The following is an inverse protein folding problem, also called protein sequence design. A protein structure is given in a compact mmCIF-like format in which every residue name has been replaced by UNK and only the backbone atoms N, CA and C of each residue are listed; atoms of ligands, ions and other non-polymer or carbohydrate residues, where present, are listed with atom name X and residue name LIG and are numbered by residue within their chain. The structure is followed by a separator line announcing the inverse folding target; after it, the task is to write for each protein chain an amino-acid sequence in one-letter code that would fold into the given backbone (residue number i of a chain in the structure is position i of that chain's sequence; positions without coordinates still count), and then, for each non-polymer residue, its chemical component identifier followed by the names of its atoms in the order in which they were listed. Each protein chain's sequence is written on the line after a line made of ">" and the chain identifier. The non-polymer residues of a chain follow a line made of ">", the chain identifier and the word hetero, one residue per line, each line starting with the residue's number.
data_IF_301663655827
#
_entry.id   IF_301663655827
#
_cell.length_a   1.000
_cell.length_b   1.000
_cell.length_c   1.000
_cell.angle_alpha   90.00
_cell.angle_beta   90.00
_cell.angle_gamma   90.00
#
_symmetry.space_group_name_H-M   'P 1'
#
loop_
_entity.id
_entity.type
_entity.pdbx_description
1 polymer ?
#
# COMPACT_ATOMS: atom_id res chain seq x y z
N UNK A 1 2.13 18.03 -1.63
CA UNK A 1 2.65 17.79 -0.57
C UNK A 1 0.69 17.39 0.17
N UNK A 2 0.30 18.61 0.63
CA UNK A 2 -1.28 19.03 0.76
C UNK A 2 -2.16 17.83 0.18
N UNK A 3 -2.33 18.03 -1.29
CA UNK A 3 -3.38 16.89 -1.98
C UNK A 3 -2.91 15.43 -1.59
N UNK A 4 -1.91 15.16 -2.01
CA UNK A 4 -1.47 13.76 -1.72
C UNK A 4 -1.45 13.29 -0.74
N UNK A 5 -1.24 14.81 0.57
CA UNK A 5 -1.19 13.78 1.98
C UNK A 5 -2.79 13.69 2.17
N UNK A 6 -3.85 14.41 1.58
CA UNK A 6 -5.13 14.06 1.54
C UNK A 6 -5.52 13.08 0.79
N UNK A 7 -5.36 12.31 -0.13
CA UNK A 7 -5.47 11.58 -1.31
C UNK A 7 -5.32 10.23 -0.28
N UNK A 8 -3.87 10.11 -0.09
CA UNK A 8 -3.78 8.90 0.88
C UNK A 8 -4.35 8.64 2.06
N UNK A 9 -4.87 9.50 2.49
CA UNK A 9 -5.67 9.27 3.66
C UNK A 9 -6.90 9.07 3.56
N UNK A 10 -7.60 9.44 2.36
CA UNK A 10 -8.64 9.20 2.23
C UNK A 10 -8.73 7.94 1.51
N UNK A 11 -7.96 7.37 0.92
CA UNK A 11 -7.60 6.03 0.58
C UNK A 11 -7.62 4.90 1.89
N UNK A 12 -6.37 5.34 2.75
CA UNK A 12 -6.15 4.51 3.76
C UNK A 12 -7.66 4.38 4.99
N UNK A 13 -8.37 5.87 4.81
CA UNK A 13 -9.57 5.90 5.98
C UNK A 13 -10.99 4.95 5.23
N UNK A 14 -10.76 5.12 3.79
CA UNK A 14 -11.49 4.39 3.06
C UNK A 14 -11.19 2.90 3.35
N UNK A 15 -10.40 2.50 3.26
CA UNK A 15 -9.63 0.88 2.91
C UNK A 15 -10.14 0.43 4.25
N UNK A 16 -9.92 1.11 5.18
CA UNK A 16 -10.53 0.91 7.07
C UNK A 16 -11.79 0.46 7.15
N UNK A 17 -12.76 1.97 6.49
CA UNK A 17 -14.43 1.08 7.02
C UNK A 17 -14.76 -0.01 6.06
N UNK A 18 -14.26 -0.06 4.61
CA UNK A 18 -15.07 -0.63 4.07
C UNK A 18 -15.44 -2.17 4.21
N UNK A 19 -13.81 -2.59 4.70
CA UNK A 19 -14.52 -4.51 5.14
C UNK A 19 -15.62 -4.40 6.96
N UNK A 20 -15.19 -2.75 7.63
CA UNK A 20 -16.25 -2.89 8.72
C UNK A 20 -17.91 -2.53 8.43
N UNK A 21 -17.88 -1.59 7.09
CA UNK A 21 -19.46 -1.62 6.67
C UNK A 21 -19.74 -2.78 6.29
N UNK A 22 -18.77 -3.54 5.21
CA UNK A 22 -19.23 -4.64 4.72
C UNK A 22 -20.05 -6.11 5.85
N UNK A 23 -18.95 -6.07 6.74
CA UNK A 23 -19.28 -6.78 7.72
C UNK A 23 -20.47 -6.64 8.51
N UNK A 24 -20.81 -5.20 8.58
CA UNK A 24 -22.15 -4.97 9.41
C UNK A 24 -23.15 -5.09 7.93
N UNK A 25 -23.08 -5.03 6.50
CA UNK A 25 -24.12 -5.25 5.93
C UNK A 25 -23.93 -6.40 6.00
N UNK A 26 -23.07 -7.42 6.31
CA UNK A 26 -23.27 -8.87 5.77
C UNK A 26 -24.44 -9.53 7.00
N UNK A 27 -23.68 -9.41 8.11
CA UNK A 27 -24.48 -9.85 9.19
C UNK A 27 -25.89 -9.21 9.40
N UNK A 28 -25.91 -7.66 8.81
CA UNK A 28 -27.68 -7.10 8.67
C UNK A 28 -28.73 -7.62 7.92
N UNK A 29 -27.79 -8.33 7.18
CA UNK A 29 -28.81 -8.68 6.03
C UNK A 29 -29.29 -10.35 6.45
N UNK A 30 -28.82 -10.63 7.74
CA UNK A 30 -29.18 -12.31 8.35
C UNK A 30 -30.39 -11.93 9.67
N UNK A 31 -30.76 -10.93 9.93
CA UNK A 31 -31.55 -10.56 10.29
C UNK A 31 -31.90 -8.76 10.62
N UNK A 32 -31.91 -7.86 10.05
CA UNK A 32 -31.91 -6.64 9.73
C UNK A 32 -31.28 -5.77 10.40
N UNK A 33 -31.16 -4.57 10.04
CA UNK A 33 -30.18 -3.57 11.09
C UNK A 33 -31.51 -2.95 11.86
N UNK A 34 -31.49 -3.29 13.38
CA UNK A 34 -31.57 -2.48 14.35
C UNK A 34 -30.54 -2.42 15.02
N UNK A 35 -30.52 -1.15 16.05
CA UNK A 35 -29.17 -0.84 17.16
C UNK A 35 -29.58 -1.76 18.26
N UNK A 36 -30.44 -2.50 18.55
CA UNK A 36 -30.99 -3.75 19.21
C UNK A 36 -30.13 -5.38 18.57
N UNK A 37 -30.13 -5.42 17.35
CA UNK A 37 -29.80 -6.29 16.76
C UNK A 37 -28.35 -6.46 16.58
N UNK A 38 -27.77 -4.95 16.35
CA UNK A 38 -26.37 -4.44 16.40
C UNK A 38 -25.65 -5.49 17.56
N UNK A 39 -26.14 -5.11 18.64
CA UNK A 39 -25.86 -5.72 19.77
C UNK A 39 -25.61 -6.97 20.24
N UNK A 40 -26.80 -7.52 19.91
CA UNK A 40 -26.89 -9.27 19.90
C UNK A 40 -25.62 -9.47 18.62
N UNK A 41 -25.42 -9.23 18.01
CA UNK A 41 -24.31 -9.50 16.72
C UNK A 41 -23.03 -9.42 16.88
N UNK A 42 -22.84 -8.19 17.95
CA UNK A 42 -21.06 -7.93 18.72
C UNK A 42 -20.86 -9.02 19.92
N UNK A 43 -22.01 -9.32 20.71
CA UNK A 43 -22.48 -10.49 21.76
C UNK A 43 -21.91 -11.98 20.92
N UNK A 44 -22.30 -12.33 19.43
CA UNK A 44 -22.30 -13.66 19.21
C UNK A 44 -21.39 -13.67 18.32
N UNK A 45 -20.15 -13.33 18.74
CA UNK A 45 -18.55 -14.19 18.19
C UNK A 45 -17.94 -13.03 16.82
N UNK A 46 -18.76 -11.90 16.37
CA UNK A 46 -18.22 -11.10 15.17
C UNK A 46 -17.83 -9.87 15.48
N UNK A 47 -17.39 -10.04 16.79
CA UNK A 47 -16.74 -8.59 17.29
C UNK A 47 -15.11 -8.94 16.63
N UNK A 48 -14.39 -9.74 16.53
CA UNK A 48 -12.98 -10.26 15.71
C UNK A 48 -13.41 -9.64 14.35
N UNK A 49 -13.96 -9.85 13.38
CA UNK A 49 -14.36 -8.96 12.17
C UNK A 49 -14.27 -7.91 12.02
N UNK A 50 -14.80 -6.83 13.13
CA UNK A 50 -14.76 -5.76 12.81
C UNK A 50 -13.38 -4.88 13.82
N UNK A 51 -12.53 -5.38 14.63
CA UNK A 51 -11.65 -5.19 15.19
C UNK A 51 -10.60 -5.39 14.50
N UNK A 52 -10.74 -6.45 13.57
CA UNK A 52 -9.08 -6.84 13.02
C UNK A 52 -8.76 -5.37 11.56
N UNK A 53 -9.43 -4.76 10.92
CA UNK A 53 -9.31 -4.38 10.17
C UNK A 53 -8.51 -2.84 10.69
N UNK A 54 -8.95 -2.58 12.34
CA UNK A 54 -8.31 -1.44 13.06
C UNK A 54 -7.30 -1.48 13.30
N UNK A 55 -6.90 -3.08 14.14
CA UNK A 55 -5.51 -3.72 14.32
C UNK A 55 -4.32 -3.86 13.39
N UNK A 56 -4.80 -4.10 12.36
CA UNK A 56 -4.00 -4.04 10.70
C UNK A 56 -3.27 -2.76 11.12
N UNK A 57 -4.40 -1.74 10.75
CA UNK A 57 -3.73 -0.14 10.39
C UNK A 57 -3.24 0.53 11.98
N UNK A 58 -3.50 0.14 13.14
CA UNK A 58 -2.70 0.57 13.85
C UNK A 58 -1.28 -0.17 13.75
N UNK A 59 -1.02 -1.66 14.04
CA UNK A 59 0.00 -2.23 13.72
C UNK A 59 0.62 -1.43 13.01
N UNK A 60 0.53 -1.09 11.65
CA UNK A 60 0.69 -0.80 10.44
C UNK A 60 1.53 1.09 10.36
N UNK A 61 0.56 1.67 11.20
CA UNK A 61 1.08 2.59 11.18
C UNK A 61 2.05 2.93 12.64
N UNK A 62 2.20 2.00 13.49
CA UNK A 62 3.53 2.02 14.21
C UNK A 62 4.89 1.26 13.66
N UNK A 63 4.84 0.28 12.75
CA UNK A 63 5.47 -0.20 12.08
C UNK A 63 6.18 0.66 11.47
N UNK A 64 5.02 1.94 10.33
CA UNK A 64 5.19 3.11 8.88
C UNK A 64 6.50 3.68 10.14
N UNK A 65 6.51 3.86 11.32
CA UNK A 65 7.03 5.16 12.46
C UNK A 65 8.59 4.56 12.53
N UNK A 66 8.10 3.07 13.22
CA UNK A 66 9.49 2.46 13.21
C UNK A 66 10.51 2.04 11.86
N UNK A 67 10.12 1.89 11.08
CA UNK A 67 10.56 1.74 9.34
C UNK A 67 11.07 3.30 8.83
N UNK A 68 10.12 4.11 9.41
CA UNK A 68 11.00 6.02 8.98
C UNK A 68 12.16 5.76 9.97
N UNK A 69 12.12 5.99 11.01
CA UNK A 69 13.19 5.98 11.53
C UNK A 69 14.27 5.21 11.48
N UNK A 70 14.20 3.98 10.97
CA UNK A 70 15.61 3.25 10.63
C UNK A 70 16.00 3.51 9.19
N UNK A 71 15.58 4.30 8.10
CA UNK A 71 15.81 5.00 7.06
C UNK A 71 17.65 6.38 7.77
N UNK A 72 18.38 5.57 7.33
CA UNK A 72 19.72 6.54 7.53
C UNK A 72 20.93 6.46 6.55
N UNK A 73 21.00 7.80 6.11
CA UNK A 73 22.06 8.50 5.57
C UNK A 73 23.30 7.53 5.81
N UNK A 74 24.21 7.55 4.49
CA UNK A 74 25.67 7.20 4.53
C UNK A 74 26.31 5.66 4.52
N UNK A 75 25.25 4.90 3.42
CA UNK A 75 25.46 3.91 2.70
C UNK A 75 24.70 3.14 1.58
N UNK A 76 25.50 3.04 0.19
CA UNK A 76 24.22 2.25 -0.91
C UNK A 76 23.47 3.66 -1.62
N UNK A 77 22.56 3.21 -2.87
CA UNK A 77 21.71 3.94 -3.19
C UNK A 77 20.94 5.00 -2.20
N UNK A 78 20.38 5.58 -2.45
CA UNK A 78 19.45 7.08 -2.17
C UNK A 78 18.20 6.10 -2.19
N UNK A 79 17.73 5.30 -3.16
CA UNK A 79 16.70 4.78 -3.24
C UNK A 79 16.77 3.28 -2.18
N UNK A 80 17.77 2.47 -2.45
CA UNK A 80 18.13 1.95 -1.20
C UNK A 80 17.80 2.07 -0.14
N UNK A 81 17.74 3.22 0.54
CA UNK A 81 17.83 3.44 1.59
C UNK A 81 16.25 4.10 2.19
N UNK A 82 15.93 4.24 1.29
CA UNK A 82 14.45 4.79 1.35
C UNK A 82 13.50 3.35 1.36
N UNK A 83 13.71 2.11 0.59
CA UNK A 83 13.59 0.99 0.65
C UNK A 83 13.86 0.10 1.63
N UNK A 84 14.98 0.72 2.47
CA UNK A 84 15.20 -0.39 3.78
C UNK A 84 13.52 0.16 4.79
N UNK A 85 13.57 1.75 5.14
CA UNK A 85 12.06 1.76 5.45
C UNK A 85 11.32 0.90 5.29
N UNK A 86 10.71 0.99 4.00
CA UNK A 86 9.64 0.36 3.74
C UNK A 86 9.43 -1.31 4.08
N UNK A 87 10.86 -1.84 3.84
CA UNK A 87 10.89 -3.51 4.23
C UNK A 87 10.81 -3.62 5.69
N UNK A 88 11.19 -2.95 6.69
CA UNK A 88 11.09 -3.01 7.90
C UNK A 88 9.60 -2.60 8.18
N UNK A 89 9.16 -1.57 7.90
CA UNK A 89 7.94 -1.75 8.48
C UNK A 89 6.65 -2.75 7.90
N UNK A 90 7.05 -3.65 6.30
CA UNK A 90 6.42 -4.39 5.83
C UNK A 90 6.37 -5.92 6.52
N UNK A 91 7.70 -5.99 7.25
CA UNK A 91 8.25 -7.43 7.84
C UNK A 91 7.36 -7.15 9.17
N UNK A 92 7.15 -5.76 10.07
CA UNK A 92 6.62 -5.83 11.22
C UNK A 92 5.21 -5.80 10.93
N UNK A 93 5.05 -5.51 10.00
CA UNK A 93 3.01 -5.23 10.08
C UNK A 93 2.85 -6.50 9.53
N UNK A 94 3.68 -7.40 9.09
CA UNK A 94 3.41 -8.87 8.63
C UNK A 94 3.55 -9.77 10.02
N UNK A 95 4.08 -9.33 10.98
CA UNK A 95 4.23 -10.03 11.99
C UNK A 95 3.13 -9.75 13.03
N UNK A 96 2.89 -8.32 12.98
CA UNK A 96 1.84 -8.59 13.35
C UNK A 96 0.52 -8.95 13.26
N UNK A 97 0.25 -9.00 11.88
CA UNK A 97 -1.34 -8.94 11.40
C UNK A 97 -1.37 -10.91 11.66
N UNK A 98 0.18 -11.19 11.33
CA UNK A 98 -0.34 -13.01 11.92
C UNK A 98 -0.37 -13.35 12.96
N UNK A 99 0.22 -12.52 14.23
CA UNK A 99 0.01 -12.38 15.78
C UNK A 99 -1.42 -12.06 15.91
N UNK A 100 -2.12 -10.82 15.54
CA UNK A 100 -2.98 -10.24 15.34
C UNK A 100 -4.11 -11.11 14.74
N UNK A 101 -4.45 -12.21 13.95
CA UNK A 101 -4.95 -13.03 12.94
C UNK A 101 -5.08 -14.31 14.39
N UNK A 102 -4.23 -14.62 14.66
CA UNK A 102 -3.86 -15.70 15.81
C UNK A 102 -4.45 -15.27 17.08
N UNK A 103 -4.36 -14.10 17.58
CA UNK A 103 -4.87 -13.37 18.94
C UNK A 103 -6.47 -13.72 18.37
N UNK A 104 -7.23 -12.76 17.68
CA UNK A 104 -8.18 -12.66 17.18
C UNK A 104 -9.44 -13.92 16.71
N UNK A 105 -8.71 -15.09 16.08
CA UNK A 105 -9.54 -15.99 15.89
C UNK A 105 -9.23 -17.45 15.83
N UNK A 106 -8.13 -17.33 16.81
CA UNK A 106 -7.96 -18.90 17.05
C UNK A 106 -8.76 -19.27 18.40
N UNK A 107 -9.36 -18.46 19.20
CA UNK A 107 -10.25 -19.28 20.00
C UNK A 107 -11.20 -20.25 19.60
N UNK A 108 -11.79 -21.44 20.37
CA UNK A 108 -12.21 -22.50 20.49
C UNK A 108 -14.04 -21.66 20.04
N UNK A 109 -14.37 -20.72 20.58
CA UNK A 109 -15.59 -20.06 20.87
C UNK A 109 -16.21 -19.72 19.06
N UNK A 110 -15.17 -19.68 18.15
CA UNK A 110 -15.07 -19.03 16.64
C UNK A 110 -15.54 -19.62 15.47
N UNK A 111 -15.85 -21.31 15.49
CA UNK A 111 -15.60 -22.07 14.87
C UNK A 111 -14.70 -22.68 14.02
N UNK A 112 -14.62 -23.53 13.04
CA UNK A 112 -13.76 -23.93 12.33
C UNK A 112 -13.06 -22.93 11.20
N UNK A 113 -12.67 -21.87 12.07
CA UNK A 113 -11.90 -20.61 10.98
C UNK A 113 -10.69 -21.25 11.64
N UNK A 114 -10.27 -20.79 9.95
CA UNK A 114 -8.63 -21.00 9.80
C UNK A 114 -7.63 -19.70 9.67
N UNK A 115 -7.25 -19.21 10.45
CA UNK A 115 -6.65 -17.46 10.81
C UNK A 115 -5.23 -17.16 9.96
N UNK A 116 -5.11 -18.23 9.28
CA UNK A 116 -3.96 -18.02 8.63
C UNK A 116 -4.07 -17.46 7.04
N UNK A 117 -5.02 -17.99 7.03
CA UNK A 117 -5.67 -17.38 5.45
C UNK A 117 -6.01 -15.91 5.25
N UNK A 118 -7.01 -15.16 6.91
CA UNK A 118 -7.23 -13.97 7.16
C UNK A 118 -5.90 -12.97 7.00
N UNK A 119 -4.70 -13.45 7.50
CA UNK A 119 -3.39 -12.79 7.77
C UNK A 119 -3.10 -13.03 6.01
N UNK A 120 -2.74 -14.06 5.13
CA UNK A 120 -2.36 -13.80 4.33
C UNK A 120 -3.39 -13.31 3.34
N UNK A 121 -3.98 -12.64 3.55
CA UNK A 121 -5.21 -11.68 2.62
C UNK A 121 -4.24 -10.33 2.72
N UNK A 122 -4.12 -9.53 3.79
CA UNK A 122 -3.85 -8.60 4.67
C UNK A 122 -1.83 -8.64 3.35
N UNK A 123 -0.92 -10.19 3.65
CA UNK A 123 -0.20 -10.03 3.09
C UNK A 123 0.04 -10.12 1.61
N UNK A 124 -0.58 -10.48 1.02
CA UNK A 124 -0.39 -10.96 -0.69
C UNK A 124 -1.32 -9.22 -0.83
N UNK A 125 -1.76 -8.46 -0.30
CA UNK A 125 -2.12 -7.03 -0.67
C UNK A 125 -1.21 -6.39 -0.39
N UNK A 126 -0.36 -6.31 0.47
CA UNK A 126 0.73 -5.94 1.16
C UNK A 126 2.00 -5.75 -0.04
N UNK A 127 2.51 -7.14 -0.80
CA UNK A 127 2.72 -7.50 -1.47
C UNK A 127 2.72 -7.11 -2.80
N UNK A 128 1.35 -6.86 -3.33
CA UNK A 128 0.74 -6.36 -4.69
C UNK A 128 1.00 -4.64 -4.41
N UNK A 129 0.65 -4.46 -3.70
CA UNK A 129 1.39 -2.60 -3.60
C UNK A 129 2.95 -2.57 -3.28
N UNK A 130 3.05 -3.63 -3.07
CA UNK A 130 4.97 -3.47 -3.32
C UNK A 130 5.04 -3.62 -4.59
N UNK A 131 4.88 -4.67 -4.92
CA UNK A 131 5.18 -4.81 -6.52
C UNK A 131 4.42 -3.90 -7.55
N UNK A 132 3.10 -3.44 -7.13
CA UNK A 132 3.19 -2.02 -7.69
C UNK A 132 4.33 -1.13 -7.65
N UNK A 133 4.35 -1.01 -6.68
CA UNK A 133 5.56 0.18 -6.52
C UNK A 133 7.17 0.35 -7.24
N UNK A 134 7.09 -1.10 -7.17
CA UNK A 134 8.51 -1.41 -8.11
C UNK A 134 8.57 -1.34 -9.68
N UNK A 135 7.21 -1.55 -9.96
CA UNK A 135 6.92 -1.28 -11.37
C UNK A 135 6.11 -0.49 -11.71
N UNK A 136 5.95 0.85 -10.75
CA UNK A 136 6.10 2.16 -10.80
C UNK A 136 7.42 3.05 -10.75
N UNK A 137 8.36 2.33 -10.28
CA UNK A 137 9.80 2.90 -10.22
C UNK A 137 10.82 2.23 -11.83
N UNK A 138 10.24 0.85 -11.90
CA UNK A 138 10.73 0.22 -13.28
C UNK A 138 10.37 1.49 -14.03
N UNK A 139 9.39 1.53 -14.88
CA UNK A 139 9.01 2.55 -16.07
C UNK A 139 8.91 4.49 -15.37
N UNK A 140 9.53 4.63 -14.46
CA UNK A 140 9.86 6.14 -14.10
C UNK A 140 11.20 6.11 -13.49
N UNK A 141 12.03 5.58 -13.37
CA UNK A 141 13.12 5.42 -12.16
C UNK A 141 14.16 6.06 -13.83
N UNK A 142 15.37 6.73 -14.27
CA UNK A 142 16.45 7.33 -15.43
C UNK A 142 17.16 5.25 -15.07
N UNK A 143 17.51 4.86 -14.06
CA UNK A 143 18.46 3.75 -13.95
C UNK A 143 17.49 2.38 -15.51
N UNK A 144 16.45 2.22 -15.36
CA UNK A 144 15.65 1.51 -16.30
C UNK A 144 15.50 1.84 -17.52
N UNK A 145 15.87 0.53 -18.41
CA UNK A 145 15.33 0.47 -19.57
C UNK A 145 14.16 1.46 -20.18
N UNK A 146 12.88 1.86 -19.67
CA UNK A 146 11.81 2.40 -20.08
C UNK A 146 12.17 3.74 -20.30
N UNK A 147 12.94 4.66 -18.83
CA UNK A 147 12.99 5.91 -19.22
C UNK A 147 14.19 5.88 -20.37
N UNK A 148 15.44 4.71 -20.26
CA UNK A 148 16.55 5.63 -20.76
C UNK A 148 15.86 5.46 -22.69
N UNK A 149 15.35 4.50 -22.85
CA UNK A 149 14.73 4.70 -23.96
C UNK A 149 13.92 5.65 -24.69
N UNK A 150 12.88 6.42 -24.11
CA UNK A 150 12.27 7.78 -23.88
C UNK A 150 13.67 8.72 -23.87
N UNK A 151 14.55 8.62 -23.50
CA UNK A 151 15.77 9.91 -23.08
C UNK A 151 16.49 9.39 -24.62
N UNK A 152 16.85 8.71 -25.16
CA UNK A 152 17.53 8.41 -26.45
C UNK A 152 16.42 8.85 -27.61
N UNK A 153 15.28 8.75 -27.31
CA UNK A 153 14.44 9.14 -28.54
C UNK A 153 14.80 10.87 -28.80
N UNK A 154 14.86 11.24 -27.55
CA UNK A 154 15.67 12.62 -27.75
C UNK A 154 15.86 13.47 -28.77
N UNK A 155 17.45 12.03 -29.68
CA UNK A 155 18.27 12.24 -30.41
C UNK A 155 17.44 12.58 -31.96
N UNK A 156 16.20 12.05 -31.36
CA UNK A 156 15.48 12.25 -33.56
C UNK A 156 14.30 13.25 -32.74
N UNK A 157 13.72 13.91 -32.00
CA UNK A 157 13.11 15.16 -32.09
C UNK A 157 12.16 15.27 -30.91
N UNK A 158 11.83 16.26 -30.47
CA UNK A 158 10.49 16.23 -29.59
C UNK A 158 9.54 15.50 -29.84
N UNK A 159 8.80 15.39 -31.02
CA UNK A 159 7.89 14.39 -31.53
C UNK A 159 7.91 13.05 -31.13
N UNK A 160 8.83 12.70 -31.39
CA UNK A 160 9.81 11.10 -30.99
C UNK A 160 9.47 10.73 -29.38
N UNK A 161 9.95 11.54 -28.73
CA UNK A 161 9.99 11.70 -27.13
C UNK A 161 8.41 11.78 -26.93
N UNK A 162 7.46 12.79 -27.32
CA UNK A 162 5.98 12.57 -26.63
C UNK A 162 5.16 11.41 -26.92
N UNK A 163 5.58 10.83 -28.10
CA UNK A 163 5.43 9.83 -28.51
C UNK A 163 5.81 7.95 -28.18
N UNK A 164 7.16 8.08 -27.48
CA UNK A 164 7.77 7.31 -26.94
C UNK A 164 6.81 6.82 -25.29
N UNK A 165 7.10 8.19 -24.72
CA UNK A 165 6.52 8.54 -23.05
C UNK A 165 4.93 8.30 -23.14
N UNK A 166 4.08 8.61 -24.45
CA UNK A 166 2.54 8.14 -23.89
C UNK A 166 2.76 6.60 -24.40
N UNK A 167 3.43 6.13 -25.03
CA UNK A 167 3.74 4.71 -25.33
C UNK A 167 4.01 3.52 -24.39
N UNK A 168 4.76 4.13 -23.51
CA UNK A 168 5.47 3.31 -22.77
C UNK A 168 4.35 4.00 -21.14
N UNK A 169 4.13 4.97 -20.75
CA UNK A 169 2.89 5.17 -20.04
C UNK A 169 2.22 4.56 -20.17
N UNK A 170 1.23 4.27 -21.71
CA UNK A 170 0.26 3.04 -21.94
C UNK A 170 0.89 1.52 -21.38
N UNK A 171 1.79 1.08 -21.90
CA UNK A 171 2.46 -0.30 -20.98
C UNK A 171 3.03 -0.04 -20.24
N UNK A 172 3.04 0.88 -18.86
CA UNK A 172 3.25 1.10 -17.00
C UNK A 172 1.47 0.32 -16.73
N UNK A 173 0.64 0.65 -17.07
CA UNK A 173 -0.62 0.25 -16.74
C UNK A 173 -0.64 -1.43 -16.75
N UNK A 174 -0.13 -1.91 -17.88
CA UNK A 174 -0.51 -3.25 -17.63
C UNK A 174 -0.34 -4.16 -16.69
N UNK A 175 1.09 -4.17 -16.43
CA UNK A 175 1.13 -4.91 -14.90
C UNK A 175 0.17 -4.77 -13.48
N UNK A 176 0.42 -3.15 -13.10
CA UNK A 176 -0.53 -3.26 -12.35
C UNK A 176 -2.08 -3.76 -12.37
N UNK A 177 -2.63 -3.70 -13.30
CA UNK A 177 -3.91 -4.32 -13.64
C UNK A 177 -4.05 -5.59 -13.33
N UNK A 178 -2.82 -6.32 -13.67
CA UNK A 178 -2.66 -7.85 -13.68
C UNK A 178 -2.57 -7.97 -12.33
N UNK A 179 -1.61 -7.52 -11.74
CA UNK A 179 -1.49 -7.48 -9.91
C UNK A 179 -2.68 -7.25 -9.34
N UNK A 180 -3.41 -6.38 -9.54
CA UNK A 180 -4.76 -6.20 -8.16
C UNK A 180 -5.79 -7.28 -9.25
N UNK A 181 -5.79 -7.69 -10.01
CA UNK A 181 -6.75 -8.51 -10.90
C UNK A 181 -6.15 -10.36 -9.73
N UNK A 182 -5.42 -10.62 -9.83
CA UNK A 182 -4.12 -11.73 -9.10
C UNK A 182 -4.47 -11.86 -8.04
N UNK A 183 -4.52 -10.19 -7.09
CA UNK A 183 -4.56 -10.11 -5.68
C UNK A 183 -5.86 -10.35 -5.63
N UNK A 184 -6.97 -10.04 -6.09
CA UNK A 184 -8.39 -9.97 -6.04
C UNK A 184 -8.82 -11.31 -6.09
N UNK A 185 -8.53 -12.24 -6.66
CA UNK A 185 -8.65 -13.40 -6.88
C UNK A 185 -7.85 -14.09 -5.67
N UNK A 186 -6.99 -14.37 -5.47
CA UNK A 186 -6.55 -14.98 -4.49
C UNK A 186 -6.64 -14.43 -3.00
N UNK A 187 -6.78 -13.08 -2.93
CA UNK A 187 -7.49 -12.70 -1.45
C UNK A 187 -9.47 -12.95 -1.52
N UNK A 188 -9.53 -13.22 -2.49
CA UNK A 188 -11.26 -14.18 -2.39
C UNK A 188 -11.27 -15.35 -2.06
N UNK A 189 -10.52 -16.39 -2.66
CA UNK A 189 -10.26 -17.43 -2.33
C UNK A 189 -9.40 -17.62 -0.90
N UNK A 190 -8.60 -16.81 -0.53
CA UNK A 190 -8.10 -16.89 0.37
C UNK A 190 -9.13 -16.91 2.11
N UNK A 191 -9.77 -15.54 1.61
CA UNK A 191 -11.47 -15.24 2.38
C UNK A 191 -12.25 -16.73 2.58
N UNK A 192 -12.59 -17.14 1.23
CA UNK A 192 -13.36 -18.14 1.78
C UNK A 192 -12.89 -19.40 2.46
N UNK A 193 -11.71 -19.63 2.32
CA UNK A 193 -10.69 -20.70 2.85
C UNK A 193 -10.31 -20.38 4.32
N UNK A 194 -10.62 -19.18 4.35
CA UNK A 194 -10.16 -18.94 5.86
C UNK A 194 -11.96 -18.82 7.20
N UNK A 195 -13.05 -19.26 6.60
CA UNK A 195 -14.46 -19.67 6.94
C UNK A 195 -15.10 -20.12 6.25
N UNK A 196 -14.96 -21.62 6.34
CA UNK A 196 -15.36 -22.38 4.71
C UNK A 196 -16.98 -22.85 4.91
N UNK A 197 -17.07 -22.87 6.59
CA UNK A 197 -19.10 -22.91 6.71
C UNK A 197 -19.56 -21.51 6.63
N UNK A 198 -18.80 -20.62 6.68
CA UNK A 198 -19.57 -19.33 6.33
C UNK A 198 -19.27 -18.84 5.07
N UNK A 199 -18.66 -19.14 4.05
CA UNK A 199 -18.20 -18.96 2.95
C UNK A 199 -19.71 -18.90 2.34
N UNK A 200 -21.13 -19.75 2.38
CA UNK A 200 -22.24 -19.64 1.65
C UNK A 200 -23.38 -18.98 2.27
N UNK A 201 -22.99 -18.19 3.29
CA UNK A 201 -23.83 -17.50 3.89
C UNK A 201 -23.64 -16.16 4.18
N UNK A 202 -21.69 -15.58 4.08
CA UNK A 202 -21.29 -14.25 3.90
C UNK A 202 -21.11 -13.59 3.01
N UNK A 203 -20.51 -14.32 2.09
CA UNK A 203 -19.97 -14.04 0.90
C UNK A 203 -18.16 -13.14 1.89
N UNK A 204 -17.36 -14.00 2.18
CA UNK A 204 -16.52 -13.81 3.41
C UNK A 204 -15.28 -13.61 1.93
N UNK A 205 -15.70 -13.74 1.55
CA UNK A 205 -14.39 -13.49 0.28
C UNK A 205 -14.17 -12.18 -0.31
N UNK A 206 -15.30 -11.10 -0.19
CA UNK A 206 -15.31 -10.30 -0.51
C UNK A 206 -14.27 -9.11 0.92
N UNK A 207 -14.71 -9.74 2.23
CA UNK A 207 -14.01 -9.62 3.07
C UNK A 207 -12.78 -9.86 3.04
N UNK A 208 -12.19 -10.90 2.53
CA UNK A 208 -10.84 -11.27 1.98
C UNK A 208 -10.11 -10.38 1.20
N UNK A 209 -10.89 -9.49 0.39
CA UNK A 209 -10.48 -8.93 -1.01
C UNK A 209 -10.68 -7.20 -0.02
N UNK A 210 -11.38 -6.71 0.87
CA UNK A 210 -11.53 -5.84 1.72
C UNK A 210 -10.04 -5.70 2.99
N UNK A 211 -9.95 -6.70 3.26
CA UNK A 211 -8.35 -6.48 4.28
C UNK A 211 -7.53 -7.05 3.20
N UNK A 212 -7.36 -7.27 1.96
CA UNK A 212 -6.42 -7.13 1.23
C UNK A 212 -6.07 -5.60 0.37
N UNK A 213 -7.19 -4.83 0.62
CA UNK A 213 -6.52 -3.39 0.04
C UNK A 213 -6.12 -2.62 1.59
N UNK A 214 -6.64 -3.05 3.08
CA UNK A 214 -6.22 -2.45 4.01
C UNK A 214 -4.84 -3.20 4.01
N UNK A 215 -4.29 -4.32 3.40
CA UNK A 215 -3.01 -4.79 3.11
C UNK A 215 -2.23 -3.84 2.40
N UNK A 216 -2.11 -3.91 1.36
CA UNK A 216 -1.61 -2.62 0.53
C UNK A 216 -1.51 -1.20 0.81
N UNK A 217 -2.25 -0.89 2.08
CA UNK A 217 -2.37 0.80 2.75
C UNK A 217 -1.84 0.65 3.85
N UNK A 218 -1.32 -0.44 4.69
CA UNK A 218 -1.18 -0.84 6.08
C UNK A 218 0.35 0.17 6.17
N UNK A 219 1.07 0.28 5.44
CA UNK A 219 2.50 0.84 5.54
C UNK A 219 2.33 1.98 4.78
N UNK A 220 1.10 2.82 4.59
CA UNK A 220 1.14 3.96 4.03
C UNK A 220 1.87 5.02 4.43
N UNK A 221 2.11 5.36 6.24
CA UNK A 221 2.61 6.03 6.60
C UNK A 221 3.99 6.31 6.45
N UNK A 222 4.72 5.26 5.95
CA UNK A 222 5.47 5.30 5.27
C UNK A 222 6.30 6.12 3.98
N UNK A 223 5.36 4.79 3.15
CA UNK A 223 5.15 5.82 1.78
C UNK A 223 4.97 7.24 1.82
N UNK A 224 3.93 8.03 2.33
CA UNK A 224 3.89 9.46 2.58
C UNK A 224 4.99 10.07 2.97
N UNK A 225 6.16 9.31 3.74
CA UNK A 225 7.21 9.95 3.83
C UNK A 225 7.99 9.97 2.99
N UNK A 226 8.28 8.61 2.33
CA UNK A 226 9.00 8.65 1.23
C UNK A 226 8.52 9.72 0.18
N UNK A 227 7.46 9.23 -0.26
CA UNK A 227 6.51 10.92 -1.62
C UNK A 227 6.93 12.41 -0.88
N UNK A 228 6.78 12.26 0.73
CA UNK A 228 7.08 14.03 1.02
C UNK A 228 8.20 14.61 0.97
N UNK A 229 9.34 13.63 0.75
CA UNK A 229 10.36 13.87 0.16
C UNK A 229 10.81 14.72 -1.28
N UNK A 230 10.14 14.19 -2.07
CA UNK A 230 10.18 14.99 -3.28
C UNK A 230 10.26 15.90 -3.43
N UNK A 231 8.76 16.29 -3.28
CA UNK A 231 8.68 18.20 -2.98
C UNK A 231 9.29 19.00 -2.39
N UNK A 232 9.55 18.16 -1.12
CA UNK A 232 11.25 18.62 -0.12
C UNK A 232 12.93 19.39 -1.04
N UNK A 233 12.89 17.91 -1.77
CA UNK A 233 13.92 18.21 -2.41
C UNK A 233 14.03 19.11 -3.83
N UNK A 234 12.96 19.06 -4.05
CA UNK A 234 12.73 19.94 -5.67
C UNK A 234 13.03 21.35 -5.11
N UNK A 235 12.20 21.91 -4.25
CA UNK A 235 11.99 22.83 -3.38
C UNK A 235 13.64 23.29 -2.91
N UNK A 236 14.68 22.31 -2.07
CA UNK A 236 15.90 22.84 -1.95
C UNK A 236 16.84 23.19 -2.99
N UNK A 237 16.70 22.03 -4.22
CA UNK A 237 17.17 22.60 -5.68
C UNK A 237 17.03 23.48 -6.07
N UNK A 238 15.46 24.26 -6.38
CA UNK A 238 15.44 25.87 -6.52
C UNK A 238 15.78 27.01 -5.69
N UNK A 239 15.66 26.51 -4.16
CA UNK A 239 16.47 27.81 -3.51
C UNK A 239 17.85 27.83 -4.12
N UNK A 240 18.62 26.80 -4.05
CA UNK A 240 20.43 26.19 -4.41
C UNK A 240 20.21 27.49 -5.98
N UNK A 241 19.72 27.47 -6.40
CA UNK A 241 19.21 27.61 -8.34
C UNK A 241 19.57 29.40 -7.76
N UNK A 242 18.42 29.75 -6.75
CA UNK A 242 18.05 30.99 -6.93
C UNK A 242 19.15 31.69 -5.57
N UNK A 243 19.55 30.85 -5.16
CA UNK A 243 20.90 31.66 -4.21
C UNK A 243 22.10 31.65 -4.58
N UNK A 244 22.35 31.33 -6.07
CA UNK A 244 23.25 31.23 -6.93
C UNK A 244 24.78 30.15 -6.11
N UNK A 245 24.38 29.12 -5.58
CA UNK A 245 24.89 28.28 -4.76
C UNK A 245 26.03 27.70 -5.65
N UNK A 246 26.68 27.30 -4.81
CA UNK A 246 27.85 26.22 -5.55
C UNK A 246 27.37 25.41 -6.52
N UNK A 247 27.95 24.45 -7.75
CA UNK A 247 27.33 23.62 -8.13
C UNK A 247 27.59 22.39 -7.58
N UNK A 248 28.36 22.21 -6.72
CA UNK A 248 28.13 21.20 -6.30
C UNK A 248 27.13 20.99 -5.27
N UNK A 249 26.30 21.84 -4.74
CA UNK A 249 25.00 21.97 -4.20
C UNK A 249 24.01 21.37 -4.94
N UNK A 250 23.78 22.06 -6.36
CA UNK A 250 22.83 21.75 -7.60
C UNK A 250 23.07 19.98 -7.82
N UNK A 251 24.17 19.50 -7.75
CA UNK A 251 24.50 18.46 -8.45
C UNK A 251 23.93 17.35 -7.46
N UNK A 252 23.84 17.82 -5.62
CA UNK A 252 23.35 17.08 -4.99
C UNK A 252 21.80 16.62 -4.76
N UNK A 253 21.25 18.11 -5.39
CA UNK A 253 20.01 18.51 -4.82
C UNK A 253 19.08 17.57 -6.28
N UNK A 254 19.67 17.66 -7.51
CA UNK A 254 19.05 17.16 -8.28
C UNK A 254 18.97 15.65 -8.54
N UNK A 255 20.41 14.93 -7.99
CA UNK A 255 19.96 13.66 -6.98
C UNK A 255 19.25 13.60 -6.24
N UNK A 256 18.63 14.31 -5.28
CA UNK A 256 17.42 14.00 -4.48
C UNK A 256 16.44 14.33 -5.22
N UNK A 257 16.36 15.13 -6.12
CA UNK A 257 15.19 15.67 -6.97
C UNK A 257 14.63 14.52 -8.32
N UNK A 258 15.74 14.00 -8.68
CA UNK A 258 15.51 12.86 -9.64
C UNK A 258 14.99 11.06 -8.89
N UNK A 259 15.12 11.22 -7.35
CA UNK A 259 14.09 10.49 -7.12
C UNK A 259 13.38 10.07 -6.76
N UNK A 260 12.87 12.13 -6.02
CA UNK A 260 11.50 12.15 -5.10
C UNK A 260 10.70 11.88 -6.64
N UNK A 261 11.14 12.09 -7.97
CA UNK A 261 10.39 11.95 -9.22
C UNK A 261 9.58 10.74 -9.01
N UNK A 262 10.65 9.87 -9.09
CA UNK A 262 10.51 8.05 -9.06
C UNK A 262 9.62 7.82 -7.69
N UNK A 263 9.80 8.39 -6.75
CA UNK A 263 9.52 8.28 -5.46
C UNK A 263 7.61 8.50 -5.47
N UNK A 264 7.32 9.48 -5.86
CA UNK A 264 5.92 10.59 -6.32
C UNK A 264 5.34 9.48 -7.41
N UNK A 265 5.53 8.55 -8.24
CA UNK A 265 4.97 7.40 -8.62
C UNK A 265 4.78 6.37 -8.18
N UNK A 266 5.21 5.85 -7.06
CA UNK A 266 5.75 5.00 -6.52
C UNK A 266 4.34 4.73 -5.51
N UNK A 267 4.04 6.43 -4.88
CA UNK A 267 3.16 6.47 -3.79
C UNK A 267 1.67 6.19 -4.34
#
# INVERSE_FOLDING_TARGET
>A
VAGMGADLFESYAGSLFAPMTLVALLFANAGGIDIENTKELINNGTEPYFLFPLLIGAIGMVASVIGALMVRGGGGSLSAQLHRGQYVAMGLTTAGTILGAYTLFAGEDVGDVKPVFIAGCVIIGMVAGWAIGFTSEYFTSDHYPPVKDIAKNSETGPATVVISGIAKGNLSTAPAVVLVAITIGISYWMGEQFAPDLADAMDIGLYGVALAAIGMLATTGVVVAVDAYGPIADNAGGIAEMAELPPEVREVTDALDSLGNTTAAVA
#
